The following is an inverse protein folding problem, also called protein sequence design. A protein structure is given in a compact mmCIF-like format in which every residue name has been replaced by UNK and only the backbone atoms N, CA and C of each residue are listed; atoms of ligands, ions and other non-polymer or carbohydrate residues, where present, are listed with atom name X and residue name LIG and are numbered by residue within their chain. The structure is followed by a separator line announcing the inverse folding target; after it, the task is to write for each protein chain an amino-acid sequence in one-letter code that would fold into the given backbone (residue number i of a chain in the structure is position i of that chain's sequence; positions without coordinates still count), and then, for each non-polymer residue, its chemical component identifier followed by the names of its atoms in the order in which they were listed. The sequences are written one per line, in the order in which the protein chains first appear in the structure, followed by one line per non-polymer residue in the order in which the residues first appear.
data_IF_634442717938
#
_entry.id   IF_634442717938
#
_cell.length_a   1.000
_cell.length_b   1.000
_cell.length_c   1.000
_cell.angle_alpha   90.00
_cell.angle_beta   90.00
_cell.angle_gamma   90.00
#
_symmetry.space_group_name_H-M   'P 1'
#
loop_
_entity.id
_entity.type
_entity.pdbx_description
1 polymer ?
#
# COMPACT_ATOMS: atom_id res chain seq x y z
N UNK A 1 -39.39 26.31 -11.85
CA UNK A 1 -40.39 25.57 -10.14
C UNK A 1 -39.88 24.78 -10.09
N UNK A 2 -38.22 25.15 -9.34
CA UNK A 2 -38.05 25.57 -7.83
C UNK A 2 -39.06 24.84 -6.35
N UNK A 3 -38.57 24.13 -6.21
CA UNK A 3 -38.28 24.13 -4.41
C UNK A 3 -38.08 22.71 -3.78
N UNK A 4 -37.37 22.88 -2.71
CA UNK A 4 -36.55 23.94 -1.75
C UNK A 4 -36.09 23.44 -0.63
N UNK A 5 -34.62 23.08 -0.64
CA UNK A 5 -34.01 23.06 1.15
C UNK A 5 -34.72 23.50 1.94
N UNK A 6 -35.04 22.60 3.21
CA UNK A 6 -35.55 22.77 4.82
C UNK A 6 -35.54 22.08 5.14
N UNK A 7 -33.95 21.78 5.92
CA UNK A 7 -33.88 21.79 7.25
C UNK A 7 -34.76 21.74 8.57
N UNK A 8 -34.78 20.73 9.25
CA UNK A 8 -35.32 20.35 10.49
C UNK A 8 -34.43 20.79 11.79
N UNK A 9 -35.11 21.32 12.76
CA UNK A 9 -34.36 22.49 13.84
C UNK A 9 -33.62 21.31 14.82
N UNK A 10 -32.74 21.80 15.70
CA UNK A 10 -32.79 21.16 16.79
C UNK A 10 -33.65 21.40 18.05
N UNK A 11 -33.86 20.38 18.36
CA UNK A 11 -35.14 20.38 20.02
C UNK A 11 -34.12 20.81 21.13
N UNK A 12 -34.89 22.10 21.77
CA UNK A 12 -34.44 22.53 23.10
C UNK A 12 -35.08 22.15 24.17
N UNK A 13 -34.59 21.87 25.36
CA UNK A 13 -34.72 21.39 26.66
C UNK A 13 -36.04 22.59 27.45
N UNK A 14 -36.85 22.14 28.37
CA UNK A 14 -37.67 22.61 29.05
C UNK A 14 -37.10 22.56 30.83
N UNK A 15 -36.85 23.39 31.42
CA UNK A 15 -36.20 23.44 33.01
C UNK A 15 -37.56 23.27 33.29
N UNK A 16 -37.18 22.77 34.38
CA UNK A 16 -38.54 22.59 36.05
C UNK A 16 -37.91 23.49 37.18
N UNK A 17 -39.18 23.93 37.93
CA UNK A 17 -38.63 25.44 38.03
C UNK A 17 -38.14 25.55 40.03
N UNK A 18 -37.58 26.61 40.31
CA UNK A 18 -36.88 26.85 41.90
C UNK A 18 -37.92 27.70 43.06
N UNK A 19 -37.46 28.42 44.01
CA UNK A 19 -37.47 29.09 45.02
C UNK A 19 -39.01 29.14 45.77
N UNK A 20 -38.91 29.27 47.11
CA UNK A 20 -38.25 30.17 47.79
C UNK A 20 -38.10 30.23 49.30
N UNK A 21 -36.78 31.34 49.59
CA UNK A 21 -36.22 30.84 50.84
C UNK A 21 -36.93 32.19 52.03
N UNK A 22 -36.67 31.97 53.34
CA UNK A 22 -36.46 33.41 54.35
C UNK A 22 -37.37 33.47 55.13
N UNK A 23 -37.74 33.63 56.30
CA UNK A 23 -36.73 34.49 56.86
C UNK A 23 -36.41 34.28 58.65
N UNK A 24 -35.36 34.96 59.03
CA UNK A 24 -34.53 34.94 60.46
C UNK A 24 -35.07 35.01 61.69
N UNK A 25 -34.85 34.45 63.04
CA UNK A 25 -34.11 35.26 63.92
C UNK A 25 -35.44 36.24 64.64
N UNK A 26 -35.93 35.58 66.20
CA UNK A 26 -33.99 35.97 67.55
C UNK A 26 -34.46 34.72 68.59
N UNK A 27 -33.31 35.09 69.54
CA UNK A 27 -32.55 34.75 70.95
C UNK A 27 -33.03 34.59 72.45
N UNK A 28 -32.89 33.63 72.65
CA UNK A 28 -32.38 33.25 74.66
C UNK A 28 -33.21 33.80 75.00
N UNK A 29 -33.57 32.80 76.29
CA UNK A 29 -33.33 32.48 77.07
C UNK A 29 -32.48 31.40 77.95
N UNK A 30 -31.70 30.68 78.98
CA UNK A 30 -31.38 29.29 79.15
C UNK A 30 -32.11 29.73 80.88
N UNK A 31 -32.42 28.31 81.32
CA UNK A 31 -32.81 27.99 82.72
C UNK A 31 -33.56 26.06 83.04
N UNK A 32 -32.91 25.87 83.60
CA UNK A 32 -31.54 24.60 84.24
C UNK A 32 -32.26 23.20 84.24
N UNK A 33 -31.15 22.32 84.07
CA UNK A 33 -30.85 20.84 83.83
C UNK A 33 -32.07 20.70 85.29
N UNK A 34 -32.55 19.25 84.46
CA UNK A 34 -33.42 18.17 85.79
C UNK A 34 -32.45 16.60 85.26
N UNK A 35 -31.76 16.35 86.31
CA UNK A 35 -31.23 14.74 85.87
C UNK A 35 -32.49 13.47 85.11
N UNK A 36 -33.06 13.07 83.96
CA UNK A 36 -33.96 11.81 84.05
C UNK A 36 -32.95 10.70 83.72
N UNK A 37 -32.98 9.41 84.21
CA UNK A 37 -32.71 8.28 84.49
C UNK A 37 -32.13 7.86 83.26
N UNK A 38 -30.95 6.72 83.54
CA UNK A 38 -31.10 5.68 82.51
C UNK A 38 -31.56 4.98 81.69
N UNK A 39 -31.79 4.98 80.14
CA UNK A 39 -32.68 3.87 80.25
C UNK A 39 -31.70 2.66 79.48
N UNK A 40 -31.41 1.05 79.63
CA UNK A 40 -30.11 0.41 78.99
C UNK A 40 -30.51 0.44 77.54
N UNK A 41 -29.67 0.66 76.32
CA UNK A 41 -29.74 0.43 75.83
C UNK A 41 -28.94 -0.85 75.13
N UNK A 42 -29.74 -1.99 74.20
CA UNK A 42 -29.46 -2.78 73.44
C UNK A 42 -28.05 -3.18 72.77
N UNK A 43 -27.20 -4.11 72.69
CA UNK A 43 -26.11 -4.85 72.30
C UNK A 43 -26.31 -4.38 70.10
N UNK A 44 -25.52 -2.98 70.71
CA UNK A 44 -25.25 -3.40 68.72
C UNK A 44 -24.47 -4.53 68.31
N UNK A 45 -25.29 -5.04 66.95
CA UNK A 45 -24.31 -5.97 66.51
C UNK A 45 -23.13 -5.35 66.04
N UNK A 46 -21.57 -6.41 65.87
CA UNK A 46 -20.75 -5.91 65.59
C UNK A 46 -20.57 -5.32 64.19
N UNK A 47 -19.91 -4.38 64.07
CA UNK A 47 -20.30 -3.76 62.64
C UNK A 47 -18.94 -4.72 61.83
N UNK A 48 -18.98 -5.26 60.88
CA UNK A 48 -17.82 -5.64 60.20
C UNK A 48 -16.40 -5.05 60.58
N UNK A 49 -15.14 -5.58 60.68
CA UNK A 49 -13.80 -4.74 60.38
C UNK A 49 -13.41 -3.92 59.62
N UNK A 50 -13.42 -3.06 59.54
CA UNK A 50 -13.14 -2.02 58.33
C UNK A 50 -11.97 -2.38 57.60
N UNK A 51 -11.11 -3.08 58.68
CA UNK A 51 -9.33 -3.28 58.47
C UNK A 51 -9.33 -4.27 57.01
N UNK A 52 -10.96 -5.22 56.80
CA UNK A 52 -10.55 -6.20 56.24
C UNK A 52 -11.71 -6.14 54.90
N UNK A 53 -12.40 -5.14 54.83
CA UNK A 53 -12.94 -4.62 53.53
C UNK A 53 -11.66 -3.90 52.75
N UNK A 54 -10.85 -2.69 53.23
CA UNK A 54 -10.12 -2.41 52.89
C UNK A 54 -8.82 -3.15 52.28
N UNK A 55 -8.52 -4.36 52.76
CA UNK A 55 -7.70 -5.30 52.22
C UNK A 55 -7.81 -5.75 51.07
N UNK A 56 -9.35 -6.49 51.26
CA UNK A 56 -9.87 -6.65 50.05
C UNK A 56 -9.91 -5.63 48.65
N UNK A 57 -10.17 -4.72 49.06
CA UNK A 57 -10.36 -4.13 48.14
C UNK A 57 -8.86 -3.55 47.31
N UNK A 58 -7.78 -3.30 48.39
CA UNK A 58 -6.48 -2.93 47.64
C UNK A 58 -5.78 -4.40 47.23
N UNK A 59 -6.24 -5.48 47.29
CA UNK A 59 -5.68 -6.74 46.81
C UNK A 59 -7.01 -6.87 45.44
N UNK A 60 -7.92 -6.85 45.55
CA UNK A 60 -8.81 -6.74 44.53
C UNK A 60 -8.15 -5.38 43.46
N UNK A 61 -7.59 -4.43 43.63
CA UNK A 61 -7.08 -3.34 42.70
C UNK A 61 -5.71 -3.65 42.68
N UNK A 62 -4.95 -4.53 43.21
CA UNK A 62 -3.41 -5.10 42.73
C UNK A 62 -3.66 -6.32 41.59
N UNK A 63 -4.47 -6.85 41.72
CA UNK A 63 -5.51 -8.37 40.82
C UNK A 63 -5.60 -7.27 39.34
N UNK A 64 -6.39 -6.45 39.77
CA UNK A 64 -6.56 -5.57 38.21
C UNK A 64 -5.49 -4.85 37.78
N UNK A 65 -4.49 -4.38 38.28
CA UNK A 65 -3.41 -3.74 38.14
C UNK A 65 -2.89 -4.91 37.06
N UNK A 66 -1.97 -5.86 38.22
CA UNK A 66 -1.11 -6.94 37.37
C UNK A 66 -1.90 -7.24 36.17
N UNK A 67 -3.75 -7.82 36.49
CA UNK A 67 -4.02 -8.88 35.38
C UNK A 67 -4.15 -7.90 34.26
N UNK A 68 -4.33 -6.06 34.00
CA UNK A 68 -4.12 -5.27 33.13
C UNK A 68 -3.31 -5.43 32.31
N UNK A 69 -2.28 -5.11 33.64
CA UNK A 69 -0.90 -4.60 32.51
C UNK A 69 -0.50 -6.29 32.30
N UNK A 70 -0.34 -7.11 32.72
CA UNK A 70 0.42 -8.50 31.96
C UNK A 70 -0.98 -8.57 30.80
N UNK A 71 -2.01 -8.90 30.87
CA UNK A 71 -2.95 -9.14 29.44
C UNK A 71 -2.73 -8.33 28.58
N UNK A 72 -2.64 -7.09 28.59
CA UNK A 72 -2.17 -6.14 28.21
C UNK A 72 -0.99 -5.76 27.27
N UNK A 73 0.10 -6.09 28.03
CA UNK A 73 1.54 -6.70 27.37
C UNK A 73 1.60 -7.87 26.48
N UNK A 74 0.73 -8.89 27.03
CA UNK A 74 0.47 -9.84 25.92
C UNK A 74 -0.02 -9.99 24.93
N UNK A 75 -1.19 -9.53 25.16
CA UNK A 75 -1.72 -9.07 23.63
C UNK A 75 -1.40 -8.17 23.12
N UNK A 76 -0.45 -6.93 23.31
CA UNK A 76 0.49 -5.75 22.46
C UNK A 76 1.44 -7.15 22.03
N UNK A 77 1.96 -8.00 22.43
CA UNK A 77 3.54 -8.49 21.83
C UNK A 77 2.43 -9.74 21.17
N UNK A 78 1.53 -10.54 21.37
CA UNK A 78 0.96 -11.68 20.62
C UNK A 78 0.05 -10.95 19.25
N UNK A 79 -0.20 -10.10 19.34
CA UNK A 79 -0.79 -8.91 17.86
C UNK A 79 0.13 -8.12 16.79
N UNK A 80 1.35 -8.43 17.72
CA UNK A 80 2.17 -7.50 16.43
C UNK A 80 2.53 -8.62 15.64
N UNK A 81 2.80 -8.45 14.04
CA UNK A 81 3.14 -9.73 13.21
C UNK A 81 4.82 -9.62 13.80
N UNK A 82 5.22 -10.96 13.87
CA UNK A 82 6.76 -11.49 13.78
C UNK A 82 7.62 -10.44 13.67
N UNK A 83 7.28 -9.37 12.60
CA UNK A 83 8.34 -8.72 11.82
C UNK A 83 8.93 -7.25 12.93
N UNK A 84 7.59 -7.13 13.58
CA UNK A 84 7.30 -5.86 14.25
C UNK A 84 7.82 -6.29 16.08
N UNK A 85 7.87 -7.39 16.30
CA UNK A 85 8.24 -7.39 17.97
C UNK A 85 9.69 -7.16 17.89
N UNK A 86 10.32 -6.38 18.84
CA UNK A 86 11.34 -5.89 19.50
C UNK A 86 12.22 -7.07 19.35
N UNK A 87 13.30 -6.97 18.53
CA UNK A 87 14.61 -8.05 19.00
C UNK A 87 14.33 -9.23 18.16
N UNK A 88 12.87 -9.31 17.32
CA UNK A 88 12.70 -10.70 16.62
C UNK A 88 13.06 -10.04 14.78
N UNK A 89 12.64 -8.39 15.21
CA UNK A 89 12.62 -8.02 13.41
C UNK A 89 13.80 -8.75 12.80
N UNK A 90 13.53 -9.07 11.80
CA UNK A 90 14.11 -9.55 10.40
C UNK A 90 15.02 -8.42 9.88
N UNK A 91 16.29 -8.24 9.44
CA UNK A 91 16.75 -7.78 8.34
C UNK A 91 15.83 -7.30 6.96
N UNK A 92 15.80 -5.80 6.57
CA UNK A 92 14.88 -5.93 5.26
C UNK A 92 15.78 -6.27 4.31
N UNK A 93 14.75 -7.55 3.96
CA UNK A 93 15.20 -8.03 2.62
C UNK A 93 15.43 -7.06 1.08
N UNK A 94 15.07 -5.84 1.09
CA UNK A 94 15.45 -4.66 0.68
C UNK A 94 14.01 -4.16 -0.62
N UNK A 95 13.05 -5.68 -0.38
CA UNK A 95 11.61 -4.88 -0.76
C UNK A 95 10.91 -3.61 -0.91
N UNK A 96 10.09 -3.43 -1.29
CA UNK A 96 9.35 -2.43 -1.23
C UNK A 96 8.00 -2.63 -0.91
N UNK A 97 7.04 -1.52 -0.52
CA UNK A 97 5.99 -1.85 0.33
C UNK A 97 4.73 -1.27 -0.66
N UNK A 98 4.58 -2.68 -1.12
CA UNK A 98 3.31 -2.48 -2.91
C UNK A 98 2.38 -2.46 -2.13
N UNK A 99 1.10 -1.56 -2.49
CA UNK A 99 -0.20 -1.85 -1.86
C UNK A 99 -0.57 -3.26 -2.77
N UNK A 100 -1.94 -3.89 -1.71
CA UNK A 100 -2.57 -4.59 -2.33
C UNK A 100 -3.19 -4.83 -3.85
N UNK A 101 -2.89 -5.56 -4.67
CA UNK A 101 -2.88 -5.80 -5.79
C UNK A 101 -4.13 -6.54 -6.16
N UNK A 102 -4.82 -5.78 -7.19
CA UNK A 102 -5.95 -6.46 -7.57
C UNK A 102 -6.44 -6.39 -8.85
N UNK A 103 -7.04 -7.19 -9.34
CA UNK A 103 -7.48 -7.13 -11.33
C UNK A 103 -8.52 -6.50 -11.50
N UNK A 104 -8.03 -5.58 -12.33
CA UNK A 104 -9.36 -4.48 -12.60
C UNK A 104 -11.12 -5.22 -13.01
N UNK A 105 -12.13 -4.71 -12.62
CA UNK A 105 -12.97 -5.09 -13.47
C UNK A 105 -13.03 -4.90 -14.79
N UNK A 106 -13.55 -6.33 -15.48
CA UNK A 106 -14.02 -6.29 -16.87
C UNK A 106 -15.34 -5.65 -17.46
N UNK A 107 -15.43 -5.35 -18.44
CA UNK A 107 -16.72 -5.23 -19.26
C UNK A 107 -17.06 -5.74 -19.16
N UNK A 108 -19.04 -6.02 -19.23
CA UNK A 108 -19.62 -7.06 -19.22
C UNK A 108 -19.66 -8.24 -20.66
N UNK A 109 -19.26 -9.39 -20.34
CA UNK A 109 -19.25 -10.57 -21.62
C UNK A 109 -18.21 -10.07 -21.84
N UNK A 110 -16.86 -9.56 -21.56
CA UNK A 110 -15.36 -9.78 -21.66
C UNK A 110 -14.57 -10.33 -21.15
N UNK A 111 -13.96 -11.40 -21.63
CA UNK A 111 -13.35 -12.71 -21.17
C UNK A 111 -11.65 -12.05 -19.96
N UNK A 112 -11.49 -12.59 -19.67
CA UNK A 112 -9.92 -12.51 -18.71
C UNK A 112 -8.59 -12.77 -20.12
N UNK A 113 -7.36 -12.33 -20.56
CA UNK A 113 -6.28 -13.34 -20.91
C UNK A 113 -6.42 -14.54 -20.74
N UNK A 114 -6.30 -15.51 -21.39
CA UNK A 114 -5.59 -17.02 -20.46
C UNK A 114 -7.14 -17.46 -20.14
N UNK A 115 -7.69 -17.08 -20.51
CA UNK A 115 -9.60 -17.96 -20.47
C UNK A 115 -9.54 -18.42 -21.69
N UNK A 116 -10.83 -19.85 -21.56
CA UNK A 116 -11.06 -20.34 -22.63
C UNK A 116 -11.75 -19.36 -23.68
N UNK A 117 -12.64 -18.75 -23.09
CA UNK A 117 -13.51 -17.59 -23.71
C UNK A 117 -12.52 -16.33 -24.64
N UNK A 118 -11.41 -16.19 -24.31
CA UNK A 118 -10.22 -15.06 -24.49
C UNK A 118 -9.22 -16.25 -26.09
N UNK A 119 -9.45 -16.57 -26.71
CA UNK A 119 -8.55 -17.47 -27.55
C UNK A 119 -7.57 -16.39 -28.36
N UNK A 120 -8.08 -15.11 -27.95
CA UNK A 120 -6.81 -13.77 -28.64
C UNK A 120 -5.91 -13.46 -27.74
N UNK A 121 -6.07 -13.64 -26.28
CA UNK A 121 -5.64 -13.33 -25.39
C UNK A 121 -5.78 -11.58 -25.31
N UNK A 122 -6.88 -11.05 -25.76
CA UNK A 122 -6.81 -9.66 -25.21
C UNK A 122 -6.97 -9.09 -24.42
N UNK A 123 -5.93 -8.10 -23.71
CA UNK A 123 -6.37 -7.68 -22.47
C UNK A 123 -7.44 -6.26 -23.01
N UNK A 124 -9.42 -7.03 -22.21
CA UNK A 124 -10.30 -6.03 -22.46
C UNK A 124 -10.19 -4.70 -21.15
N UNK A 125 -9.29 -5.19 -19.85
CA UNK A 125 -9.07 -4.27 -19.02
C UNK A 125 -8.58 -2.70 -19.60
N UNK A 126 -8.76 -1.57 -18.80
CA UNK A 126 -8.72 -0.81 -19.10
C UNK A 126 -6.78 -0.41 -18.87
N UNK A 127 -5.88 -0.20 -19.61
CA UNK A 127 -4.38 -0.58 -19.94
C UNK A 127 -3.56 0.08 -18.25
N UNK A 128 -4.45 1.55 -17.97
CA UNK A 128 -4.02 2.28 -17.37
C UNK A 128 -3.89 1.33 -15.65
N UNK A 129 -5.25 0.82 -15.37
CA UNK A 129 -5.50 -0.12 -14.56
C UNK A 129 -4.83 -1.26 -14.40
N UNK A 130 -3.99 -1.70 -14.82
CA UNK A 130 -3.03 -2.95 -14.78
C UNK A 130 -1.32 -2.32 -14.98
N UNK A 131 -1.21 -1.38 -14.51
CA UNK A 131 0.11 -0.46 -14.08
C UNK A 131 0.41 -0.78 -12.92
N UNK A 132 1.34 -1.40 -12.35
CA UNK A 132 1.66 -1.33 -10.82
C UNK A 132 1.68 -0.29 -10.16
N UNK A 133 1.12 -0.30 -9.16
CA UNK A 133 0.72 1.08 -8.36
C UNK A 133 2.12 1.49 -7.64
N UNK A 134 2.17 2.83 -7.27
CA UNK A 134 3.95 3.22 -6.55
C UNK A 134 3.85 2.61 -5.29
N UNK A 135 5.05 1.84 -4.80
CA UNK A 135 5.35 1.34 -3.44
C UNK A 135 5.18 2.80 -2.39
N UNK A 136 4.59 2.49 -0.90
CA UNK A 136 4.78 3.01 -0.40
C UNK A 136 6.35 4.27 0.18
N UNK A 137 6.12 5.30 0.28
CA UNK A 137 6.87 6.60 0.54
C UNK A 137 7.74 7.06 -0.91
N UNK A 138 7.34 6.47 -2.15
CA UNK A 138 7.50 6.85 -3.02
C UNK A 138 7.34 8.31 -3.59
N UNK A 139 7.91 9.16 -4.59
CA UNK A 139 7.37 10.36 -5.33
C UNK A 139 6.92 9.92 -6.59
N UNK A 140 5.29 10.33 -6.75
CA UNK A 140 5.35 9.86 -8.46
C UNK A 140 5.82 10.63 -9.20
N UNK A 141 6.38 10.09 -10.35
CA UNK A 141 6.49 11.45 -11.62
C UNK A 141 5.65 11.70 -12.28
N UNK A 142 5.55 13.17 -12.10
CA UNK A 142 4.43 14.33 -12.54
C UNK A 142 4.25 13.15 -14.15
N UNK A 143 5.14 13.51 -14.86
CA UNK A 143 5.28 12.63 -16.64
C UNK A 143 4.46 11.67 -16.61
N UNK A 144 4.83 11.02 -15.83
CA UNK A 144 4.07 9.28 -15.71
C UNK A 144 3.57 8.89 -14.34
N UNK A 145 2.52 9.62 -14.29
CA UNK A 145 1.75 9.29 -13.47
C UNK A 145 0.58 7.91 -13.37
N UNK A 146 0.46 7.09 -14.69
CA UNK A 146 -0.19 6.09 -15.10
C UNK A 146 -0.96 6.36 -16.09
N UNK A 147 -1.45 7.78 -16.40
CA UNK A 147 -1.94 7.79 -17.92
C UNK A 147 -1.20 7.58 -18.86
N UNK A 148 -1.80 8.06 -19.91
CA UNK A 148 -1.67 7.55 -21.63
C UNK A 148 -0.51 8.50 -21.85
N UNK A 149 0.70 8.13 -22.62
CA UNK A 149 1.70 8.56 -23.20
C UNK A 149 2.12 8.53 -24.28
N UNK A 150 2.51 9.17 -24.96
CA UNK A 150 3.09 9.08 -26.48
C UNK A 150 4.04 7.71 -26.60
N UNK A 151 4.35 7.37 -28.07
CA UNK A 151 4.84 6.53 -28.32
C UNK A 151 6.29 6.89 -28.88
N UNK A 152 5.92 8.42 -28.92
CA UNK A 152 7.69 9.23 -28.77
C UNK A 152 8.16 9.57 -27.09
N UNK A 153 7.59 9.42 -26.10
CA UNK A 153 7.04 9.21 -24.75
C UNK A 153 8.15 7.57 -24.28
N UNK A 154 7.87 6.58 -25.01
CA UNK A 154 8.22 5.34 -25.11
C UNK A 154 9.61 5.21 -25.37
N UNK A 155 9.67 5.47 -26.70
CA UNK A 155 11.27 5.38 -27.52
C UNK A 155 11.81 6.14 -27.02
N UNK A 156 11.77 7.25 -26.26
CA UNK A 156 12.70 8.28 -25.39
C UNK A 156 13.57 7.20 -24.40
N UNK A 157 12.83 6.07 -23.98
CA UNK A 157 13.54 5.11 -23.22
C UNK A 157 15.27 4.52 -24.02
N UNK A 158 15.40 4.07 -24.60
CA UNK A 158 15.93 3.71 -25.92
C UNK A 158 17.12 5.08 -26.46
N UNK A 159 18.04 4.48 -26.32
CA UNK A 159 19.67 5.07 -26.89
C UNK A 159 19.10 5.59 -28.57
N UNK A 160 19.95 6.77 -28.77
CA UNK A 160 19.58 7.55 -30.16
C UNK A 160 19.46 6.41 -31.41
N UNK A 161 20.84 5.80 -31.21
CA UNK A 161 21.56 4.97 -32.29
C UNK A 161 20.62 3.73 -32.83
N UNK A 162 19.36 3.61 -31.67
CA UNK A 162 18.93 2.44 -32.16
C UNK A 162 17.05 2.92 -31.80
N UNK A 163 16.83 3.60 -31.50
CA UNK A 163 15.55 4.85 -31.65
C UNK A 163 14.72 4.41 -33.22
N UNK A 164 15.58 5.04 -33.82
CA UNK A 164 14.82 5.28 -35.50
C UNK A 164 14.09 3.70 -35.69
N UNK A 165 14.91 2.89 -36.06
CA UNK A 165 14.45 1.69 -35.84
C UNK A 165 13.53 1.11 -35.83
N UNK A 166 13.15 1.17 -34.15
CA UNK A 166 12.52 0.68 -33.06
C UNK A 166 11.46 1.62 -33.61
N UNK A 167 11.12 3.05 -33.91
CA UNK A 167 9.96 3.68 -33.61
C UNK A 167 9.30 2.91 -35.28
N UNK A 168 10.68 2.74 -36.52
CA UNK A 168 10.07 2.21 -37.49
C UNK A 168 9.00 0.62 -37.36
N UNK A 169 9.68 0.23 -36.32
CA UNK A 169 8.91 -0.91 -36.09
C UNK A 169 7.81 -0.94 -35.55
N UNK A 170 7.68 -0.16 -34.27
CA UNK A 170 6.38 0.36 -33.59
C UNK A 170 5.55 1.15 -34.56
N UNK A 171 5.67 1.41 -35.27
CA UNK A 171 4.45 2.37 -36.13
C UNK A 171 3.91 0.91 -37.31
N UNK A 172 4.67 0.56 -37.06
CA UNK A 172 4.55 -1.46 -38.37
C UNK A 172 3.76 -1.96 -37.76
N UNK A 173 3.82 -2.27 -36.47
CA UNK A 173 3.04 -2.79 -35.30
C UNK A 173 1.98 -2.03 -34.74
N UNK A 174 1.81 -0.86 -35.65
CA UNK A 174 0.38 0.18 -35.06
C UNK A 174 -0.35 0.12 -33.81
N UNK A 175 0.39 -0.13 -32.78
CA UNK A 175 0.27 0.14 -31.48
C UNK A 175 -1.11 0.72 -31.06
N UNK A 176 -1.83 0.26 -29.93
CA UNK A 176 -3.27 0.72 -29.74
C UNK A 176 -3.05 2.02 -28.82
N UNK A 177 -2.48 1.80 -28.10
CA UNK A 177 -2.35 2.52 -26.91
C UNK A 177 -0.66 2.44 -26.04
N UNK A 178 -0.46 3.13 -25.14
CA UNK A 178 0.58 3.11 -24.68
C UNK A 178 0.43 3.70 -23.02
N UNK A 179 0.07 3.21 -22.00
CA UNK A 179 0.22 3.84 -20.95
C UNK A 179 1.16 3.83 -19.60
N UNK A 180 1.75 4.81 -18.96
CA UNK A 180 3.46 4.64 -18.37
C UNK A 180 3.25 5.04 -16.84
N UNK A 181 3.74 5.14 -15.89
CA UNK A 181 3.60 5.02 -14.64
C UNK A 181 5.21 4.70 -13.97
N UNK A 182 5.34 6.10 -13.21
CA UNK A 182 7.08 6.56 -12.72
C UNK A 182 6.93 7.02 -11.36
N UNK A 183 7.94 6.24 -10.98
CA UNK A 183 8.15 7.32 -9.63
C UNK A 183 9.99 6.89 -8.63
N UNK A 184 9.76 7.70 -8.01
CA UNK A 184 11.75 7.40 -7.40
C UNK A 184 11.26 7.08 -5.81
N UNK A 185 12.00 6.07 -5.17
CA UNK A 185 11.93 5.92 -4.07
C UNK A 185 13.06 6.84 -2.95
N UNK A 186 12.87 6.98 -1.96
CA UNK A 186 13.95 7.87 -0.59
C UNK A 186 15.39 7.38 -1.15
N UNK A 187 15.31 5.85 -1.52
CA UNK A 187 17.08 5.69 -1.44
C UNK A 187 17.90 6.13 -2.89
N UNK A 188 16.52 7.17 -3.91
CA UNK A 188 17.24 7.67 -4.98
C UNK A 188 16.72 6.80 -6.39
N UNK A 189 16.63 5.36 -5.69
CA UNK A 189 16.01 4.70 -7.72
C UNK A 189 14.79 5.28 -7.96
N UNK A 190 14.83 5.13 -9.28
CA UNK A 190 14.11 5.67 -10.35
C UNK A 190 13.14 4.05 -10.67
N UNK A 191 12.49 4.42 -10.78
CA UNK A 191 11.33 3.10 -11.43
C UNK A 191 10.68 3.97 -12.57
N UNK A 192 10.62 3.05 -13.59
CA UNK A 192 9.44 3.54 -14.86
C UNK A 192 8.87 2.23 -15.51
N UNK A 193 7.45 2.25 -15.68
CA UNK A 193 6.92 1.02 -16.59
C UNK A 193 5.88 1.57 -17.46
N UNK A 194 6.17 1.23 -18.84
CA UNK A 194 5.47 1.27 -20.04
C UNK A 194 4.82 -0.04 -20.39
N UNK A 195 3.30 -0.09 -20.50
CA UNK A 195 2.86 -0.83 -21.21
C UNK A 195 2.37 -0.63 -22.72
N UNK A 196 2.18 -1.07 -23.20
CA UNK A 196 2.10 -0.99 -25.02
C UNK A 196 1.12 -2.17 -25.45
N UNK A 197 -0.06 -1.79 -25.91
CA UNK A 197 -0.69 -2.69 -26.17
C UNK A 197 -0.94 -2.59 -27.94
N UNK A 198 -0.84 -3.97 -28.60
CA UNK A 198 -1.00 -3.88 -29.93
C UNK A 198 -2.24 -4.64 -30.42
N UNK A 199 -2.86 -4.57 -31.58
CA UNK A 199 -3.77 -5.26 -31.96
C UNK A 199 -4.32 -6.96 -31.92
N UNK A 200 -3.36 -7.31 -31.41
CA UNK A 200 -2.91 -8.59 -31.23
C UNK A 200 -1.53 -9.53 -30.38
N UNK A 201 -1.53 -10.65 -29.99
CA UNK A 201 -0.71 -11.13 -29.62
C UNK A 201 0.52 -11.49 -30.64
N UNK A 202 -0.01 -11.56 -32.16
CA UNK A 202 1.55 -11.15 -32.88
C UNK A 202 2.06 -9.94 -33.25
N UNK A 203 1.54 -9.14 -33.20
CA UNK A 203 2.42 -8.00 -33.35
C UNK A 203 2.79 -7.18 -31.92
N UNK A 204 2.02 -7.55 -30.61
CA UNK A 204 3.65 -7.34 -29.64
C UNK A 204 4.51 -8.66 -29.53
N UNK A 205 4.73 -10.13 -30.06
CA UNK A 205 5.60 -11.01 -30.11
C UNK A 205 6.30 -10.36 -31.19
N UNK A 206 6.11 -9.95 -32.64
CA UNK A 206 6.83 -9.59 -33.17
C UNK A 206 7.03 -8.02 -33.00
N UNK A 207 6.97 -7.35 -32.31
CA UNK A 207 7.70 -6.22 -31.36
C UNK A 207 8.97 -6.44 -30.47
N UNK A 208 8.29 -7.35 -29.64
CA UNK A 208 9.64 -7.97 -29.02
C UNK A 208 10.46 -8.45 -29.62
N UNK A 209 10.25 -9.45 -30.47
CA UNK A 209 11.45 -9.89 -31.66
C UNK A 209 12.09 -9.13 -32.45
N UNK A 210 11.60 -7.87 -32.35
CA UNK A 210 12.74 -6.10 -32.96
C UNK A 210 13.36 -5.69 -32.09
N UNK A 211 12.85 -5.96 -30.56
CA UNK A 211 13.56 -4.99 -29.77
C UNK A 211 15.08 -5.98 -29.25
N UNK A 212 14.37 -7.60 -29.21
CA UNK A 212 15.66 -8.56 -28.70
C UNK A 212 16.24 -9.25 -30.09
N UNK A 213 17.22 -8.90 -30.74
CA UNK A 213 17.76 -9.04 -31.69
C UNK A 213 19.26 -10.13 -31.33
N UNK A 214 19.33 -11.49 -31.97
CA UNK A 214 20.38 -12.36 -31.22
C UNK A 214 20.17 -12.30 -29.68
N UNK A 215 19.10 -12.34 -28.94
CA UNK A 215 19.34 -12.69 -27.23
C UNK A 215 19.77 -10.74 -26.84
N UNK A 216 20.09 -10.26 -27.76
CA UNK A 216 20.60 -8.74 -27.38
C UNK A 216 19.27 -8.04 -27.36
N UNK A 217 18.83 -6.95 -26.44
CA UNK A 217 18.18 -6.15 -26.04
C UNK A 217 18.76 -4.61 -26.93
N UNK A 218 17.64 -4.11 -27.99
CA UNK A 218 17.89 -2.91 -28.27
C UNK A 218 18.63 -1.91 -26.91
N UNK A 219 19.92 -1.14 -26.93
CA UNK A 219 20.72 -0.48 -25.79
C UNK A 219 19.33 0.57 -25.40
N UNK A 220 19.20 0.60 -23.78
CA UNK A 220 18.41 2.18 -23.34
C UNK A 220 19.21 2.99 -23.35
N UNK A 221 18.64 4.19 -23.07
CA UNK A 221 19.12 5.63 -22.85
C UNK A 221 19.66 5.54 -21.02
N UNK A 222 21.60 5.50 -21.40
CA UNK A 222 22.31 5.17 -19.98
C UNK A 222 22.75 4.11 -19.70
N UNK A 223 22.37 3.26 -20.86
CA UNK A 223 22.56 1.73 -20.86
C UNK A 223 23.43 1.12 -22.03
N UNK A 224 24.39 1.41 -22.48
CA UNK A 224 24.73 0.75 -24.24
C UNK A 224 24.77 -0.15 -23.65
N UNK A 225 25.13 -1.19 -23.26
CA UNK A 225 24.94 -2.55 -22.58
C UNK A 225 24.64 -3.05 -22.31
N UNK A 226 24.17 -4.10 -22.11
CA UNK A 226 23.27 -5.23 -21.05
C UNK A 226 23.51 -6.60 -21.36
N UNK A 227 23.62 -6.87 -20.49
CA UNK A 227 23.33 -8.77 -20.23
C UNK A 227 21.95 -9.59 -19.24
N UNK A 228 21.89 -10.64 -19.76
CA UNK A 228 21.22 -11.27 -19.25
C UNK A 228 21.18 -11.35 -17.30
N UNK A 229 20.12 -10.97 -16.22
CA UNK A 229 20.28 -11.17 -15.30
C UNK A 229 19.89 -12.59 -14.87
N UNK A 230 21.08 -13.15 -14.31
CA UNK A 230 21.69 -14.64 -14.38
C UNK A 230 20.79 -14.88 -13.08
N UNK A 231 20.58 -13.76 -12.39
CA UNK A 231 19.72 -14.23 -11.01
C UNK A 231 18.35 -14.02 -10.80
N UNK A 232 17.91 -13.76 -12.59
CA UNK A 232 16.09 -13.78 -12.65
C UNK A 232 15.92 -15.64 -12.77
N UNK A 233 15.32 -16.12 -11.61
CA UNK A 233 14.71 -17.24 -11.74
C UNK A 233 13.39 -17.30 -12.59
N UNK A 234 12.92 -16.55 -13.02
CA UNK A 234 11.46 -16.16 -13.19
C UNK A 234 10.46 -16.24 -12.29
N UNK A 235 10.66 -15.58 -11.25
CA UNK A 235 9.82 -16.02 -10.13
C UNK A 235 8.42 -15.22 -10.21
N UNK A 236 7.32 -16.13 -9.48
CA UNK A 236 6.33 -15.55 -10.06
C UNK A 236 5.55 -15.79 -10.93
N UNK A 237 6.18 -17.09 -11.92
CA UNK A 237 5.34 -17.07 -12.68
C UNK A 237 4.07 -17.22 -12.65
N UNK A 238 3.75 -16.43 -14.20
CA UNK A 238 2.13 -16.30 -14.46
C UNK A 238 1.92 -16.82 -15.98
N UNK A 239 0.87 -17.58 -15.79
CA UNK A 239 0.94 -18.88 -16.63
C UNK A 239 0.96 -17.87 -18.34
N UNK A 240 1.30 -18.99 -19.23
CA UNK A 240 0.85 -17.87 -20.72
C UNK A 240 2.02 -16.25 -20.52
N UNK A 241 2.49 -16.23 -19.81
CA UNK A 241 3.80 -15.06 -19.96
C UNK A 241 4.82 -15.21 -20.19
N UNK A 242 6.15 -14.25 -20.56
CA UNK A 242 6.86 -14.60 -20.82
C UNK A 242 7.91 -12.99 -19.93
N UNK A 243 9.13 -13.18 -19.43
CA UNK A 243 9.87 -12.27 -19.16
C UNK A 243 10.73 -12.44 -19.63
N UNK A 244 11.84 -11.16 -20.14
CA UNK A 244 13.26 -11.15 -20.19
C UNK A 244 14.12 -10.00 -19.45
N UNK A 245 14.80 -10.24 -18.67
CA UNK A 245 15.37 -9.59 -17.38
C UNK A 245 16.65 -9.39 -17.51
N UNK A 246 17.47 -7.98 -17.43
CA UNK A 246 18.45 -7.16 -17.79
C UNK A 246 19.24 -7.04 -16.86
N UNK A 247 20.25 -6.74 -16.38
CA UNK A 247 21.56 -6.19 -16.05
C UNK A 247 22.17 -5.01 -16.99
N UNK A 248 22.68 -3.64 -16.78
CA UNK A 248 24.16 -3.31 -17.58
C UNK A 248 25.13 -3.71 -16.92
N UNK A 249 25.56 -3.82 -18.13
CA UNK A 249 27.32 -4.51 -18.23
C UNK A 249 28.12 -3.62 -17.35
N UNK A 250 29.22 -4.20 -16.45
CA UNK A 250 30.38 -3.25 -15.91
C UNK A 250 30.98 -3.22 -17.02
N UNK A 251 31.97 -1.86 -17.23
CA UNK A 251 31.24 -0.46 -16.25
C UNK A 251 30.32 0.19 -16.23
N UNK A 252 29.70 0.64 -15.21
CA UNK A 252 28.13 1.46 -14.75
C UNK A 252 28.75 2.88 -15.32
N UNK A 253 27.78 3.79 -16.10
CA UNK A 253 27.82 5.27 -16.18
C UNK A 253 27.53 6.02 -14.81
N UNK A 254 27.17 6.98 -15.09
CA UNK A 254 26.60 7.96 -14.14
C UNK A 254 25.15 6.93 -12.61
N UNK A 255 24.83 6.20 -13.19
CA UNK A 255 23.89 5.46 -12.50
C UNK A 255 23.68 3.81 -13.72
N UNK A 256 23.27 2.68 -12.33
CA UNK A 256 23.36 1.55 -13.10
C UNK A 256 21.62 1.69 -13.44
N UNK A 257 21.31 0.62 -14.60
CA UNK A 257 19.96 0.29 -15.17
C UNK A 257 19.99 -0.96 -15.38
N UNK A 258 18.52 -1.50 -14.50
CA UNK A 258 18.04 -2.40 -14.71
C UNK A 258 16.94 -2.57 -15.24
N UNK A 259 16.52 -3.82 -16.18
CA UNK A 259 15.35 -3.73 -17.19
C UNK A 259 15.03 -4.91 -17.68
N UNK A 260 13.49 -5.26 -17.79
CA UNK A 260 12.68 -6.12 -18.10
C UNK A 260 11.96 -6.12 -19.45
N UNK A 261 11.41 -6.79 -20.05
CA UNK A 261 10.56 -7.05 -20.72
C UNK A 261 9.45 -8.22 -20.65
N UNK A 262 8.03 -7.88 -20.19
CA UNK A 262 7.16 -8.62 -19.76
C UNK A 262 6.14 -8.77 -20.97
N UNK A 263 5.83 -9.97 -21.84
CA UNK A 263 5.06 -10.37 -22.85
C UNK A 263 4.14 -11.03 -22.28
N UNK A 264 2.17 -10.38 -22.30
CA UNK A 264 1.41 -11.02 -22.55
C UNK A 264 0.21 -10.58 -22.98
N UNK A 265 -0.31 -11.98 -23.83
CA UNK A 265 -0.91 -11.91 -24.59
C UNK A 265 -0.85 -10.08 -25.96
N UNK A 266 -1.58 -9.52 -25.96
CA UNK A 266 -1.09 -8.04 -26.58
C UNK A 266 -0.71 -6.94 -26.12
N UNK A 267 -0.14 -7.65 -25.37
CA UNK A 267 0.52 -5.89 -24.30
C UNK A 267 2.19 -6.36 -23.91
N UNK A 268 2.74 -5.99 -24.62
CA UNK A 268 4.27 -5.24 -24.39
C UNK A 268 4.43 -4.93 -22.94
N UNK A 269 4.72 -5.09 -21.61
CA UNK A 269 5.86 -4.43 -20.67
C UNK A 269 7.25 -3.92 -20.69
N UNK A 270 7.84 -2.72 -20.94
CA UNK A 270 9.00 -2.35 -20.22
C UNK A 270 8.97 -1.91 -19.11
N UNK A 271 9.73 -2.34 -17.83
CA UNK A 271 10.22 -1.99 -16.80
C UNK A 271 11.32 -1.82 -16.59
N UNK A 272 12.00 -0.05 -16.06
CA UNK A 272 13.63 0.61 -16.27
C UNK A 272 13.60 0.64 -14.88
N UNK A 273 14.57 0.48 -13.78
CA UNK A 273 15.04 0.74 -12.99
C UNK A 273 16.30 1.37 -12.99
N UNK A 274 16.59 2.31 -12.56
CA UNK A 274 18.11 3.19 -11.99
C UNK A 274 18.39 3.60 -11.26
N UNK A 275 19.20 4.01 -10.73
CA UNK A 275 19.82 4.24 -9.29
C UNK A 275 21.20 5.05 -9.77
N UNK A 276 21.55 6.55 -9.61
CA UNK A 276 23.01 6.83 -9.57
C UNK A 276 23.83 6.76 -9.02
N UNK A 277 25.03 6.63 -8.78
CA UNK A 277 26.53 6.73 -7.99
C UNK A 277 26.72 5.09 -7.35
N UNK A 278 27.44 4.99 -6.66
CA UNK A 278 28.20 3.52 -5.96
C UNK A 278 27.50 2.20 -5.68
N UNK A 279 26.52 2.86 -5.14
CA UNK A 279 25.45 1.46 -4.94
C UNK A 279 24.31 1.20 -5.75
N UNK A 280 24.59 1.78 -7.08
CA UNK A 280 24.04 1.04 -8.06
C UNK A 280 22.49 0.10 -7.76
N UNK A 281 21.68 -0.54 -8.78
CA UNK A 281 20.11 -0.60 -8.69
C UNK A 281 20.38 -1.78 -7.71
N UNK A 282 19.40 -2.63 -6.52
CA UNK A 282 19.62 -3.50 -6.30
C UNK A 282 18.68 -4.18 -6.78
N UNK A 283 18.95 -5.53 -7.26
CA UNK A 283 18.40 -6.62 -7.77
C UNK A 283 16.84 -7.11 -6.96
N UNK A 284 16.82 -7.12 -6.12
CA UNK A 284 15.64 -7.72 -5.11
C UNK A 284 14.64 -6.19 -5.63
N UNK A 285 14.66 -5.43 -4.85
CA UNK A 285 13.36 -4.57 -5.35
C UNK A 285 12.95 -4.79 -6.28
N UNK A 286 14.14 -4.91 -8.03
CA UNK A 286 13.79 -5.13 -9.34
C UNK A 286 12.95 -5.88 -9.93
N UNK A 287 13.42 -7.08 -9.33
CA UNK A 287 12.71 -8.32 -9.28
C UNK A 287 11.21 -8.49 -8.90
N UNK A 288 11.19 -7.99 -7.55
CA UNK A 288 9.68 -7.67 -6.81
C UNK A 288 8.71 -7.09 -7.67
N UNK A 289 9.05 -5.91 -8.48
CA UNK A 289 8.52 -4.75 -9.45
C UNK A 289 8.07 -5.42 -10.82
N UNK A 290 9.10 -6.32 -11.78
CA UNK A 290 9.01 -6.97 -12.68
C UNK A 290 8.10 -8.51 -12.26
N UNK A 291 7.79 -9.02 -11.22
CA UNK A 291 6.85 -10.08 -10.48
C UNK A 291 5.68 -9.26 -10.16
N UNK A 292 5.34 -8.33 -9.69
CA UNK A 292 4.41 -7.95 -9.30
C UNK A 292 3.76 -7.14 -10.74
N UNK A 293 4.36 -6.53 -11.25
CA UNK A 293 3.89 -6.34 -12.72
C UNK A 293 3.61 -7.17 -13.97
N UNK A 294 3.70 -8.32 -13.67
CA UNK A 294 3.28 -9.69 -14.72
C UNK A 294 1.89 -9.92 -13.46
N UNK A 295 1.85 -10.10 -12.62
CA UNK A 295 0.34 -10.66 -12.31
C UNK A 295 -0.48 -9.95 -12.54
N UNK A 296 -0.41 -8.44 -13.08
CA UNK A 296 -1.37 -7.56 -13.09
C UNK A 296 -1.60 -7.86 -14.48
N UNK A 297 -0.72 -8.48 -15.81
CA UNK A 297 -0.62 -8.61 -16.90
C UNK A 297 -1.78 -10.44 -17.23
N UNK A 298 -2.28 -10.63 -15.83
CA UNK A 298 -3.13 -11.98 -16.11
C UNK A 298 -2.33 -13.24 -15.83
#
# INVERSE_FOLDING_TARGET
MTEQTTETPAQAVPAAPAVPAAPAAPAVPAAPAVPAEATPVPPQAPKPPRRVLRAVARWTAAALVLGGLGAGTAFGITSMERTDVPGLATESDGRWDYPRLGLPALPAGSPRPYSDGNVAEIHHADLRRLLLPAPAGAVVDKKLDGGWVSTGRYLSEYAKGGRSDLAQTLKDSAPRHVAARGWTMPDGTSTRIYLVRFNSTAFAQSFLDGIIVSGSPVPLAGAPETVLDEDWNGGGKVPGTSSYVYDEAKPYGEAQVRHGYLVAGDTLALVVQSRKGKEGTRSVPFHQTVILQNQLLG
#
